data_IF_763329721841
#
_entry.id   IF_763329721841
#
_cell.length_a   1.000
_cell.length_b   1.000
_cell.length_c   1.000
_cell.angle_alpha   90.00
_cell.angle_beta   90.00
_cell.angle_gamma   90.00
#
_symmetry.space_group_name_H-M   'P 1'
#
loop_
_entity.id
_entity.type
_entity.pdbx_description
1 polymer ?
#
# COMPACT_ATOMS: atom_id res chain seq x y z
N UNK A 1 32.51 1.23 -42.33
CA UNK A 1 32.01 1.04 -40.88
C UNK A 1 31.14 1.02 -40.41
N UNK A 2 29.61 0.29 -40.08
CA UNK A 2 28.57 0.43 -39.85
C UNK A 2 28.79 0.23 -38.07
N UNK A 3 28.11 1.05 -37.19
CA UNK A 3 27.71 1.09 -35.68
C UNK A 3 25.90 0.37 -35.76
N UNK A 4 25.97 -0.81 -35.46
CA UNK A 4 25.23 -1.23 -35.06
C UNK A 4 24.18 -1.20 -33.93
N UNK A 5 22.35 -0.88 -34.51
CA UNK A 5 21.07 -1.34 -33.93
C UNK A 5 21.27 -1.04 -32.55
N UNK A 6 20.03 0.01 -32.34
CA UNK A 6 19.47 0.09 -30.57
C UNK A 6 19.45 -1.47 -29.90
N UNK A 7 19.88 -1.19 -28.82
CA UNK A 7 19.19 -2.24 -27.12
C UNK A 7 18.83 -1.22 -26.52
N UNK A 8 17.00 -1.72 -26.65
CA UNK A 8 16.24 -1.90 -25.79
C UNK A 8 17.15 -1.95 -24.08
N UNK A 9 16.58 -1.44 -23.06
CA UNK A 9 17.23 -1.78 -21.60
C UNK A 9 16.30 -1.01 -20.95
N UNK A 10 15.19 -0.69 -20.06
CA UNK A 10 14.67 -0.12 -19.46
C UNK A 10 14.81 -1.25 -18.21
N UNK A 11 15.79 -0.52 -17.61
CA UNK A 11 15.98 -1.00 -15.82
C UNK A 11 14.93 -0.73 -15.30
N UNK A 12 14.09 -1.25 -14.78
CA UNK A 12 12.91 -1.48 -13.64
C UNK A 12 13.21 -2.39 -12.58
N UNK A 13 14.43 -1.33 -11.89
CA UNK A 13 14.63 -1.84 -10.65
C UNK A 13 14.00 -1.18 -9.68
N UNK A 14 12.86 -1.66 -9.19
CA UNK A 14 12.04 -2.26 -7.74
C UNK A 14 11.51 -3.30 -7.91
N UNK A 15 11.72 -4.00 -7.14
CA UNK A 15 11.05 -5.52 -6.41
C UNK A 15 9.28 -4.80 -5.94
N UNK A 16 8.42 -4.86 -6.53
CA UNK A 16 7.57 -4.72 -6.19
C UNK A 16 7.02 -6.10 -5.83
N UNK A 17 7.42 -6.26 -3.67
CA UNK A 17 6.75 -7.05 -3.62
C UNK A 17 5.38 -7.49 -3.77
N UNK A 18 5.51 -8.60 -4.26
CA UNK A 18 4.18 -9.41 -5.04
C UNK A 18 3.71 -9.35 -3.11
N UNK A 19 2.76 -8.46 -3.02
CA UNK A 19 1.80 -8.69 -1.79
C UNK A 19 0.78 -9.32 -2.66
N UNK A 20 1.11 -10.64 -2.46
CA UNK A 20 0.37 -12.41 -3.24
C UNK A 20 -1.53 -11.57 -3.10
N UNK A 21 -2.36 -11.16 -3.61
CA UNK A 21 -3.46 -10.81 -3.68
C UNK A 21 -4.32 -11.98 -2.85
N UNK A 22 -3.99 -13.28 -3.00
CA UNK A 22 -4.32 -14.02 -2.28
C UNK A 22 -4.35 -14.30 -0.79
N UNK A 23 -2.98 -13.72 -0.45
CA UNK A 23 -2.72 -14.05 0.99
C UNK A 23 -3.41 -12.95 2.28
N UNK A 24 -3.95 -11.73 1.44
CA UNK A 24 -4.49 -10.77 1.88
C UNK A 24 -6.23 -10.99 2.01
N UNK A 25 -6.46 -11.46 1.27
CA UNK A 25 -8.31 -12.17 1.22
C UNK A 25 -8.51 -13.33 1.58
N UNK A 26 -7.01 -13.96 2.18
CA UNK A 26 -7.49 -15.61 3.35
C UNK A 26 -7.26 -15.37 4.97
N UNK A 27 -6.92 -13.92 5.34
CA UNK A 27 -6.74 -13.54 6.57
C UNK A 27 -8.00 -12.88 7.03
N UNK A 28 -8.31 -13.31 8.01
CA UNK A 28 -9.25 -12.76 9.25
C UNK A 28 -9.04 -12.03 9.65
N UNK A 29 -7.69 -11.30 10.31
CA UNK A 29 -7.54 -10.37 10.56
C UNK A 29 -7.96 -8.60 10.15
N UNK A 30 -7.65 -8.96 8.50
CA UNK A 30 -7.99 -7.71 7.65
C UNK A 30 -9.18 -7.49 6.89
N UNK A 31 -10.18 -8.31 7.26
CA UNK A 31 -11.86 -8.40 6.49
C UNK A 31 -12.02 -6.69 6.90
N UNK A 32 -11.28 -6.05 7.77
CA UNK A 32 -12.03 -4.39 8.00
C UNK A 32 -11.59 -3.28 7.47
N UNK A 33 -10.04 -3.45 6.46
CA UNK A 33 -9.30 -2.60 5.66
C UNK A 33 -9.15 -3.47 4.28
N UNK A 34 -9.93 -2.65 3.24
CA UNK A 34 -9.51 -3.37 2.18
C UNK A 34 -8.45 -3.32 1.59
N UNK A 35 -7.95 -3.99 0.57
CA UNK A 35 -7.02 -3.74 -0.04
C UNK A 35 -6.47 -2.12 -0.48
N UNK A 36 -7.61 -1.39 -1.12
CA UNK A 36 -7.29 -0.03 -1.21
C UNK A 36 -6.90 0.79 -0.37
N UNK A 37 -7.59 0.35 1.04
CA UNK A 37 -7.17 0.68 2.26
C UNK A 37 -5.83 0.66 2.41
N UNK A 38 -5.20 -0.18 2.52
CA UNK A 38 -4.04 -0.68 2.65
C UNK A 38 -3.03 -0.60 2.04
N UNK A 39 -3.15 0.00 0.53
CA UNK A 39 -2.36 0.91 -0.94
C UNK A 39 -1.98 2.17 -0.24
N UNK A 40 -3.55 2.75 0.68
CA UNK A 40 -3.04 4.13 0.90
C UNK A 40 -2.73 4.40 2.01
N UNK A 41 -2.79 3.84 3.47
CA UNK A 41 -1.91 3.48 4.11
C UNK A 41 -0.29 3.22 4.19
N UNK A 42 -0.53 2.41 3.17
CA UNK A 42 1.51 2.16 2.43
C UNK A 42 1.98 3.27 2.27
N UNK A 43 1.29 4.25 1.32
CA UNK A 43 1.59 5.34 0.54
C UNK A 43 1.79 6.64 1.67
N UNK A 44 1.04 6.73 2.58
CA UNK A 44 1.56 7.38 3.58
C UNK A 44 2.10 7.19 4.72
N UNK A 45 2.86 5.69 4.96
CA UNK A 45 3.57 5.75 5.73
C UNK A 45 4.90 5.54 5.29
N UNK A 46 4.84 5.26 3.95
CA UNK A 46 6.34 4.94 3.42
C UNK A 46 6.80 6.35 2.74
N UNK A 47 5.68 6.87 1.61
CA UNK A 47 6.09 8.10 1.28
C UNK A 47 5.99 9.65 1.77
N UNK A 48 5.00 8.99 2.42
CA UNK A 48 4.16 10.48 3.47
C UNK A 48 4.62 10.92 4.62
N UNK A 49 5.26 10.01 5.32
CA UNK A 49 5.79 9.73 6.27
C UNK A 49 4.56 10.42 7.54
N UNK A 50 3.53 9.93 7.39
CA UNK A 50 2.22 10.81 7.82
C UNK A 50 2.08 10.00 9.81
N UNK A 51 1.90 10.41 10.15
CA UNK A 51 1.18 10.01 11.46
C UNK A 51 0.50 9.78 11.56
N UNK A 52 -0.22 8.72 12.44
CA UNK A 52 -1.06 7.55 12.78
C UNK A 52 -2.68 8.20 12.54
N UNK A 53 -2.78 9.78 13.09
CA UNK A 53 -3.78 10.80 13.43
C UNK A 53 -4.28 11.25 12.14
N UNK A 54 -3.15 11.62 11.21
CA UNK A 54 -3.52 11.88 9.75
C UNK A 54 -4.21 10.84 9.23
N UNK A 55 -3.04 9.84 8.91
CA UNK A 55 -3.69 9.07 8.10
C UNK A 55 -4.91 8.50 8.93
N UNK A 56 -5.89 8.28 10.17
CA UNK A 56 -6.88 7.93 10.16
C UNK A 56 -7.95 8.78 9.94
N UNK A 57 -7.82 9.84 10.06
CA UNK A 57 -8.78 11.34 9.36
C UNK A 57 -8.84 10.85 7.92
N UNK A 58 -7.69 10.87 7.24
CA UNK A 58 -7.69 10.76 5.70
C UNK A 58 -8.76 9.35 5.14
N UNK A 59 -8.44 8.28 6.02
CA UNK A 59 -9.01 6.91 5.89
C UNK A 59 -10.54 7.52 6.09
N UNK A 60 -11.26 7.63 6.99
CA UNK A 60 -12.21 7.91 7.51
C UNK A 60 -13.15 8.89 6.55
N UNK A 61 -12.64 9.94 6.21
CA UNK A 61 -13.17 11.08 4.74
C UNK A 61 -12.88 10.26 3.65
N UNK A 62 -11.87 9.79 2.93
CA UNK A 62 -11.81 8.58 1.60
C UNK A 62 -12.78 7.32 1.75
N UNK A 63 -13.56 7.08 3.57
CA UNK A 63 -14.13 5.64 2.90
C UNK A 63 -14.65 5.98 4.25
N UNK A 64 -16.18 6.52 4.04
CA UNK A 64 -17.43 7.29 5.08
C UNK A 64 -18.52 6.09 5.55
N UNK A 65 -18.49 5.35 4.36
CA UNK A 65 -19.36 4.13 4.49
C UNK A 65 -18.63 2.64 5.10
N UNK A 66 -17.22 3.04 5.47
CA UNK A 66 -16.53 2.12 6.47
C UNK A 66 -15.92 1.92 7.73
N UNK A 67 -16.49 1.39 8.53
CA UNK A 67 -16.22 1.29 9.91
C UNK A 67 -14.71 1.73 9.85
N UNK A 68 -14.14 2.35 10.41
CA UNK A 68 -12.17 2.00 10.50
C UNK A 68 -12.04 1.84 11.92
N UNK A 69 -11.15 0.57 12.37
CA UNK A 69 -10.98 0.83 13.66
C UNK A 69 -9.06 1.25 13.84
N UNK A 70 -9.29 2.05 14.99
CA UNK A 70 -7.70 2.84 15.24
C UNK A 70 -6.65 1.27 15.35
N UNK A 71 -7.05 0.35 16.00
CA UNK A 71 -6.02 -0.52 16.05
C UNK A 71 -5.77 -1.35 14.90
N UNK A 72 -6.46 -1.22 13.60
CA UNK A 72 -6.03 -2.73 12.26
C UNK A 72 -5.62 -1.39 11.76
N UNK A 73 -6.01 -0.04 11.64
CA UNK A 73 -5.04 1.13 11.33
C UNK A 73 -3.61 1.11 12.13
N UNK A 74 -3.10 1.17 13.31
CA UNK A 74 -2.19 1.35 13.94
C UNK A 74 -1.19 -0.22 13.64
N UNK A 75 -1.63 -1.55 13.40
CA UNK A 75 -1.10 -2.89 13.14
C UNK A 75 -0.96 -2.66 11.04
N UNK A 76 -1.88 -1.96 10.51
CA UNK A 76 -1.30 -1.70 9.19
C UNK A 76 0.15 -0.96 9.12
N UNK A 77 0.11 0.06 9.93
CA UNK A 77 1.32 1.23 9.79
C UNK A 77 2.56 0.77 10.70
N UNK A 78 2.52 -0.32 11.76
CA UNK A 78 3.49 -0.69 12.21
C UNK A 78 4.20 -2.02 10.84
N UNK A 79 3.20 -2.62 10.08
CA UNK A 79 3.52 -3.69 8.90
C UNK A 79 4.47 -3.34 7.93
N UNK A 80 4.11 -1.96 7.72
CA UNK A 80 4.91 -1.12 6.42
C UNK A 80 6.12 -0.33 6.95
#
# INVERSE_FOLDING_TARGET
MAFPKTAKGVRINSIIHSLNPLIIETAPKFRRLTNEMLEKIKFWTIEGKMGMPNQYNLLVASFPDKTINRKDLSNAIQKF
#
